data_IF_064579557793
#
_entry.id   IF_064579557793
#
_cell.length_a   1.000
_cell.length_b   1.000
_cell.length_c   1.000
_cell.angle_alpha   90.00
_cell.angle_beta   90.00
_cell.angle_gamma   90.00
#
_symmetry.space_group_name_H-M   'P 1'
#
loop_
_entity.id
_entity.type
_entity.pdbx_description
1 polymer ?
#
# COMPACT_ATOMS: atom_id res chain seq x y z
N UNK A 1 -7.98 4.07 -22.06
CA UNK A 1 -6.62 3.38 -21.64
C UNK A 1 -5.66 4.47 -21.31
N UNK A 2 -5.62 4.93 -19.77
CA UNK A 2 -4.91 5.49 -19.17
C UNK A 2 -5.46 5.39 -17.74
N UNK A 3 -4.48 5.70 -16.81
CA UNK A 3 -4.94 5.45 -15.37
C UNK A 3 -5.23 6.47 -14.37
N UNK A 4 -6.62 6.86 -15.16
CA UNK A 4 -7.31 8.20 -14.88
C UNK A 4 -7.80 7.57 -13.48
N UNK A 5 -7.44 7.86 -12.98
CA UNK A 5 -7.63 7.63 -11.25
C UNK A 5 -6.55 9.08 -10.47
N UNK A 6 -6.79 10.18 -10.58
CA UNK A 6 -5.97 11.15 -9.98
C UNK A 6 -5.79 11.23 -8.70
N UNK A 7 -6.31 10.56 -7.94
CA UNK A 7 -5.99 10.09 -6.46
C UNK A 7 -4.53 10.28 -6.27
N UNK A 8 -3.89 10.50 -5.27
CA UNK A 8 -2.49 10.37 -4.93
C UNK A 8 -2.57 8.91 -3.25
N UNK A 9 -3.94 8.23 -3.49
CA UNK A 9 -3.64 7.17 -3.04
C UNK A 9 -2.87 6.35 -3.30
N UNK A 10 -2.43 5.19 -1.96
CA UNK A 10 -1.24 4.58 -2.17
C UNK A 10 -1.49 3.34 -3.13
N UNK A 11 -3.04 2.87 -2.81
CA UNK A 11 -3.40 1.77 -4.07
C UNK A 11 -3.74 2.43 -5.13
N UNK A 12 -3.56 3.75 -5.63
CA UNK A 12 -3.79 4.00 -7.13
C UNK A 12 -2.19 4.48 -7.34
N UNK A 13 -1.34 4.69 -6.48
CA UNK A 13 -0.12 4.31 -6.95
C UNK A 13 0.83 2.88 -7.30
N UNK A 14 0.43 2.24 -6.06
CA UNK A 14 0.37 0.96 -6.61
C UNK A 14 0.32 0.33 -7.42
N UNK A 15 -0.92 0.74 -8.35
CA UNK A 15 -2.08 -0.10 -10.24
C UNK A 15 -1.04 0.97 -10.56
N UNK A 16 -0.48 2.18 -10.56
CA UNK A 16 0.39 3.11 -11.48
C UNK A 16 1.52 1.95 -11.55
N UNK A 17 2.26 1.64 -10.50
CA UNK A 17 3.49 0.88 -10.41
C UNK A 17 3.54 -0.26 -10.62
N UNK A 18 2.24 -1.05 -11.13
CA UNK A 18 2.26 -2.07 -11.57
C UNK A 18 1.33 -1.92 -13.24
N UNK A 19 1.68 -0.60 -13.71
CA UNK A 19 1.42 -0.31 -15.41
C UNK A 19 -0.23 0.03 -15.75
N UNK A 20 -0.95 -0.63 -14.98
CA UNK A 20 -2.66 -0.78 -15.33
C UNK A 20 -3.09 -1.19 -13.94
N UNK A 21 -4.33 -1.17 -14.46
CA UNK A 21 -5.70 -1.77 -13.41
C UNK A 21 -5.60 -3.57 -13.76
N UNK A 22 -5.83 -3.69 -15.20
CA UNK A 22 -5.33 -5.14 -15.48
C UNK A 22 -4.40 -6.00 -15.09
N UNK A 23 -2.99 -5.13 -15.28
CA UNK A 23 -2.15 -5.84 -14.68
C UNK A 23 -1.73 -5.96 -13.60
N UNK A 24 -2.61 -4.78 -12.59
CA UNK A 24 -2.53 -5.21 -11.20
C UNK A 24 -3.61 -6.58 -10.55
N UNK A 25 -4.98 -6.17 -11.60
CA UNK A 25 -5.71 -7.24 -11.23
C UNK A 25 -4.77 -8.53 -11.80
N UNK A 26 -4.52 -8.95 -12.66
CA UNK A 26 -3.65 -10.29 -12.71
C UNK A 26 -2.54 -10.40 -11.71
N UNK A 27 -1.78 -9.52 -11.44
CA UNK A 27 -0.95 -9.70 -10.34
C UNK A 27 -1.90 -10.69 -8.99
N UNK A 28 -2.62 -9.99 -8.75
CA UNK A 28 -3.75 -10.31 -7.62
C UNK A 28 -4.63 -11.60 -8.07
N UNK A 29 -4.90 -12.00 -9.27
CA UNK A 29 -5.81 -12.59 -9.48
C UNK A 29 -7.23 -12.45 -9.32
N UNK A 30 -7.39 -10.79 -9.60
CA UNK A 30 -8.85 -10.13 -9.73
C UNK A 30 -9.29 -10.00 -10.79
N UNK A 31 -10.28 -9.37 -11.19
CA UNK A 31 -10.49 -8.30 -12.52
C UNK A 31 -10.18 -7.04 -12.29
N UNK A 32 -10.21 -6.68 -14.00
CA UNK A 32 -9.65 -4.81 -13.55
C UNK A 32 -11.27 -3.92 -12.75
N UNK A 33 -12.56 -4.72 -13.28
CA UNK A 33 -13.30 -3.86 -12.37
C UNK A 33 -13.55 -3.86 -10.90
N UNK A 34 -12.49 -5.03 -10.67
CA UNK A 34 -12.87 -5.37 -9.16
C UNK A 34 -12.13 -3.98 -8.89
N UNK A 35 -10.85 -3.58 -9.14
CA UNK A 35 -9.73 -2.83 -9.04
C UNK A 35 -10.40 -1.75 -9.31
N UNK A 36 -11.27 -1.34 -10.71
CA UNK A 36 -11.62 0.01 -10.60
C UNK A 36 -12.62 0.17 -9.28
N UNK A 37 -13.21 -0.44 -9.10
CA UNK A 37 -14.62 -0.70 -7.92
C UNK A 37 -13.56 -0.08 -6.54
N UNK A 38 -12.08 -0.86 -6.18
CA UNK A 38 -11.68 -0.49 -4.87
C UNK A 38 -11.25 1.30 -5.54
N UNK A 39 -10.87 1.41 -6.29
CA UNK A 39 -10.05 2.80 -6.61
C UNK A 39 -11.13 3.93 -6.36
N UNK A 40 -12.39 3.62 -6.85
CA UNK A 40 -13.86 4.43 -7.39
C UNK A 40 -14.24 5.22 -6.00
N UNK A 41 -14.19 4.11 -5.11
CA UNK A 41 -14.91 3.73 -3.56
C UNK A 41 -14.02 4.01 -2.62
N UNK A 42 -12.86 4.33 -3.45
CA UNK A 42 -11.48 4.99 -2.37
C UNK A 42 -11.49 3.87 -0.92
N UNK A 43 -11.38 2.60 -1.78
CA UNK A 43 -11.50 1.62 -0.78
C UNK A 43 -10.17 1.14 -0.17
N UNK A 44 -10.01 0.82 1.03
CA UNK A 44 -8.38 0.45 1.18
C UNK A 44 -8.13 -0.81 0.56
N UNK A 45 -6.76 -1.45 0.44
CA UNK A 45 -6.19 -2.63 -0.16
C UNK A 45 -6.82 -3.89 0.85
N UNK A 46 -7.46 -5.00 0.62
CA UNK A 46 -7.52 -6.12 1.06
C UNK A 46 -6.21 -6.56 1.75
N UNK A 47 -6.36 -6.94 3.11
CA UNK A 47 -5.30 -6.66 3.66
C UNK A 47 -3.87 -8.04 3.46
N UNK A 48 -4.60 -9.22 2.65
CA UNK A 48 -4.09 -10.79 2.46
C UNK A 48 -3.72 -9.81 1.11
N UNK A 49 -3.62 -9.33 0.35
CA UNK A 49 -2.93 -8.47 -0.92
C UNK A 49 -2.01 -7.80 -0.37
N UNK A 50 -1.40 -7.24 0.94
CA UNK A 50 -0.78 -6.45 1.25
C UNK A 50 0.71 -7.06 0.96
N UNK A 51 1.11 -7.66 1.65
CA UNK A 51 2.48 -8.57 1.01
C UNK A 51 2.92 -8.45 -0.47
N UNK A 52 1.92 -8.93 -1.12
CA UNK A 52 2.14 -9.48 -2.40
C UNK A 52 2.04 -7.75 -3.21
N UNK A 53 1.36 -6.70 -3.19
CA UNK A 53 2.05 -5.73 -3.36
C UNK A 53 2.90 -4.94 -3.19
N UNK A 54 3.29 -4.79 -1.84
CA UNK A 54 4.09 -4.59 -1.36
C UNK A 54 5.42 -5.25 -2.11
N UNK A 55 5.87 -6.71 -2.25
CA UNK A 55 6.98 -7.12 -3.63
C UNK A 55 6.88 -6.77 -4.48
N UNK A 56 5.61 -6.20 -5.00
CA UNK A 56 5.54 -6.20 -6.84
C UNK A 56 5.22 -4.71 -6.90
N UNK A 57 5.27 -3.97 -6.14
CA UNK A 57 5.08 -2.33 -6.33
C UNK A 57 6.56 -1.53 -5.52
N UNK A 58 6.77 -2.20 -4.19
CA UNK A 58 7.82 -1.68 -3.97
C UNK A 58 7.36 -0.47 -2.56
N UNK A 59 6.20 -0.58 -3.18
CA UNK A 59 5.10 0.49 -1.86
C UNK A 59 4.97 -0.44 -0.65
N UNK A 60 5.32 0.10 0.38
CA UNK A 60 5.46 -0.08 1.99
C UNK A 60 3.93 -0.21 2.28
N UNK A 61 4.21 -1.48 3.18
CA UNK A 61 2.57 -1.91 3.68
C UNK A 61 2.12 -0.95 4.35
N UNK A 62 3.09 -0.13 5.31
CA UNK A 62 2.71 1.09 6.07
C UNK A 62 1.91 2.31 5.15
N UNK A 63 2.22 2.50 3.93
CA UNK A 63 1.22 3.56 2.82
C UNK A 63 0.20 2.55 2.47
N UNK A 64 0.28 1.38 2.33
CA UNK A 64 -0.85 0.72 1.50
C UNK A 64 -2.17 0.51 2.63
N UNK A 65 -1.64 0.08 4.05
CA UNK A 65 -2.30 -0.28 4.73
C UNK A 65 -2.06 0.30 6.59
N UNK A 66 -2.25 2.29 6.80
CA UNK A 66 -1.16 2.33 7.75
C UNK A 66 -2.68 2.24 8.98
N UNK A 67 -3.77 1.74 8.97
CA UNK A 67 -4.35 1.10 9.73
C UNK A 67 -4.35 -0.56 10.56
N UNK A 68 -3.87 -0.90 9.78
CA UNK A 68 -3.04 -2.37 9.91
C UNK A 68 -1.68 -2.35 10.55
N UNK A 69 -1.13 -1.64 9.18
CA UNK A 69 0.42 -1.45 9.92
C UNK A 69 1.14 -0.06 10.04
N UNK A 70 0.82 0.67 11.35
CA UNK A 70 1.12 1.91 11.37
C UNK A 70 2.63 2.12 11.32
N UNK A 71 3.21 3.23 10.61
CA UNK A 71 4.77 3.46 10.96
C UNK A 71 4.97 3.77 12.51
N UNK A 72 5.15 2.48 13.25
CA UNK A 72 6.08 3.33 13.99
C UNK A 72 7.16 3.61 14.09
N UNK A 73 6.75 4.61 14.67
CA UNK A 73 8.03 6.01 14.44
C UNK A 73 9.03 5.75 15.43
N UNK A 74 10.12 5.24 14.80
CA UNK A 74 11.64 4.39 14.78
C UNK A 74 11.27 4.84 16.91
N UNK A 75 11.91 3.98 17.38
CA UNK A 75 11.92 3.24 18.55
C UNK A 75 13.28 4.36 19.13
N UNK A 76 13.47 5.75 19.15
CA UNK A 76 14.36 6.18 19.20
C UNK A 76 14.63 7.43 20.34
N UNK A 77 14.22 6.97 21.58
CA UNK A 77 14.37 7.52 22.56
C UNK A 77 14.79 6.04 23.37
N UNK A 78 16.26 5.46 22.85
CA UNK A 78 17.39 5.34 23.79
C UNK A 78 17.83 5.94 24.62
N UNK A 79 16.81 6.51 25.63
CA UNK A 79 17.59 7.04 26.84
C UNK A 79 18.07 5.95 27.75
N UNK A 80 19.57 5.78 27.28
CA UNK A 80 20.32 5.23 28.65
C UNK A 80 20.85 6.03 29.77
N UNK A 81 19.89 6.23 30.15
CA UNK A 81 19.60 7.15 31.57
C UNK A 81 20.45 6.61 32.66
N UNK A 82 21.57 6.35 32.92
CA UNK A 82 22.40 6.30 33.90
C UNK A 82 22.66 4.94 34.18
N UNK A 83 23.80 4.78 34.03
CA UNK A 83 25.16 3.91 34.63
C UNK A 83 25.44 5.14 35.39
N UNK A 84 25.27 5.50 37.39
CA UNK A 84 26.48 6.28 37.61
C UNK A 84 26.33 5.54 38.87
N UNK A 85 26.80 5.79 39.87
CA UNK A 85 28.46 5.15 39.78
C UNK A 85 28.04 4.09 41.09
#
# INVERSE_FOLDING_TARGET
MALEHDSDSALALAVRAAGSQSAFGRLLGKRQSVIFGWLRDDRPLPAEYVFTVEEATGISRHDLRPDIYPREEASRDIGMEGVRP
#
